data_IF_436523467771
#
_entry.id   IF_436523467771
#
_cell.length_a   1.000
_cell.length_b   1.000
_cell.length_c   1.000
_cell.angle_alpha   90.00
_cell.angle_beta   90.00
_cell.angle_gamma   90.00
#
_symmetry.space_group_name_H-M   'P 1'
#
loop_
_entity.id
_entity.type
_entity.pdbx_description
1 polymer ?
#
# COMPACT_ATOMS: atom_id res chain seq x y z
N UNK A 1 18.87 -15.68 47.33
CA UNK A 1 18.35 -16.39 46.47
C UNK A 1 16.81 -16.07 45.61
N UNK A 2 16.00 -16.21 46.54
CA UNK A 2 14.54 -15.84 46.26
C UNK A 2 14.40 -15.35 45.18
N UNK A 3 14.92 -13.94 45.58
CA UNK A 3 14.64 -12.49 45.09
C UNK A 3 15.62 -12.11 43.33
N UNK A 4 16.57 -13.43 43.30
CA UNK A 4 17.01 -13.10 42.26
C UNK A 4 16.29 -13.62 40.82
N UNK A 5 15.21 -14.85 41.11
CA UNK A 5 14.91 -16.05 40.05
C UNK A 5 13.28 -14.68 39.76
N UNK A 6 13.21 -13.45 40.92
CA UNK A 6 11.95 -12.72 40.12
C UNK A 6 12.25 -12.26 39.75
N UNK A 7 13.72 -11.41 39.64
CA UNK A 7 14.26 -10.27 38.26
C UNK A 7 13.71 -10.93 37.13
N UNK A 8 14.65 -12.68 37.09
CA UNK A 8 15.00 -13.21 35.79
C UNK A 8 13.64 -13.47 35.15
N UNK A 9 12.39 -13.98 35.71
CA UNK A 9 11.37 -14.00 35.46
C UNK A 9 10.36 -12.65 34.65
N UNK A 10 10.62 -11.92 35.55
CA UNK A 10 10.43 -10.28 34.66
C UNK A 10 10.91 -10.00 33.61
N UNK A 11 12.49 -10.22 33.64
CA UNK A 11 13.16 -9.55 32.23
C UNK A 11 12.63 -10.80 31.05
N UNK A 12 12.31 -12.29 31.36
CA UNK A 12 11.43 -12.80 30.70
C UNK A 12 10.52 -12.59 29.80
N UNK A 13 10.18 -11.90 31.12
CA UNK A 13 8.46 -11.52 30.48
C UNK A 13 8.38 -9.84 29.27
N UNK A 14 9.19 -9.21 29.82
CA UNK A 14 9.40 -8.53 28.64
C UNK A 14 9.97 -8.25 27.48
N UNK A 15 10.51 -9.40 26.92
CA UNK A 15 11.30 -9.94 25.87
C UNK A 15 10.22 -10.17 25.04
N UNK A 16 8.40 -10.57 25.38
CA UNK A 16 7.28 -11.26 24.52
C UNK A 16 6.80 -10.65 24.05
N UNK A 17 7.55 -9.09 23.94
CA UNK A 17 6.70 -8.07 22.75
C UNK A 17 6.84 -8.50 21.10
N UNK A 18 5.79 -9.80 20.85
CA UNK A 18 5.27 -10.33 19.59
C UNK A 18 6.17 -9.22 18.50
N UNK A 19 7.02 -9.47 18.03
CA UNK A 19 7.71 -8.67 16.71
C UNK A 19 6.40 -8.55 15.59
N UNK A 20 5.37 -7.88 15.71
CA UNK A 20 4.18 -7.48 14.79
C UNK A 20 4.94 -6.78 13.40
N UNK A 21 5.43 -7.18 12.30
CA UNK A 21 5.98 -7.04 11.43
C UNK A 21 5.31 -7.44 10.20
N UNK A 22 5.54 -6.11 9.44
CA UNK A 22 5.09 -5.54 8.10
C UNK A 22 6.73 -5.60 7.39
N UNK A 23 6.71 -6.74 6.57
CA UNK A 23 8.19 -6.79 5.44
C UNK A 23 7.45 -6.82 3.76
N UNK A 24 8.47 -5.62 3.00
CA UNK A 24 8.54 -5.58 1.93
C UNK A 24 9.51 -6.74 1.25
N UNK A 25 8.43 -7.80 0.63
CA UNK A 25 8.46 -8.86 0.00
C UNK A 25 9.37 -9.08 -1.18
N UNK A 26 8.93 -7.97 -2.12
CA UNK A 26 9.20 -7.81 -3.15
C UNK A 26 9.09 -6.36 -3.74
N UNK A 27 9.75 -5.79 -4.66
CA UNK A 27 9.69 -4.33 -5.06
C UNK A 27 10.80 -4.07 -6.14
N UNK A 28 9.53 -3.49 -6.94
CA UNK A 28 9.98 -3.38 -8.68
C UNK A 28 9.91 -1.81 -9.02
N UNK A 29 10.93 -1.40 -9.71
CA UNK A 29 10.75 -0.21 -10.61
C UNK A 29 10.81 -0.24 -11.87
N UNK A 30 10.42 1.02 -13.03
CA UNK A 30 10.27 0.32 -14.15
C UNK A 30 11.96 1.25 -14.96
N UNK A 31 12.54 0.50 -15.58
CA UNK A 31 13.49 1.28 -16.33
C UNK A 31 13.44 2.45 -17.03
N UNK A 32 14.43 3.23 -16.44
CA UNK A 32 14.11 4.33 -17.03
C UNK A 32 13.03 5.74 -16.12
N UNK A 33 12.38 4.97 -15.40
CA UNK A 33 11.24 5.99 -14.50
C UNK A 33 12.03 6.74 -13.84
N UNK A 34 11.33 8.57 -14.07
CA UNK A 34 12.00 8.96 -13.31
C UNK A 34 12.22 9.46 -11.76
N UNK A 35 12.91 9.95 -11.17
CA UNK A 35 12.63 10.29 -9.46
C UNK A 35 11.70 11.21 -9.55
N UNK A 36 10.59 11.05 -8.80
CA UNK A 36 9.54 12.07 -8.52
C UNK A 36 9.95 13.37 -7.98
N UNK A 37 9.08 14.10 -8.54
CA UNK A 37 9.29 15.69 -7.86
C UNK A 37 8.19 15.70 -6.82
N UNK A 38 8.52 16.75 -6.05
CA UNK A 38 8.24 17.05 -4.87
C UNK A 38 6.93 17.76 -4.59
N UNK A 39 7.01 18.64 -5.78
CA UNK A 39 5.44 19.34 -5.93
C UNK A 39 4.47 19.15 -6.53
N UNK A 40 4.66 18.26 -7.31
CA UNK A 40 3.94 16.88 -7.98
C UNK A 40 3.02 16.07 -7.34
N UNK A 41 1.79 15.98 -7.35
CA UNK A 41 0.88 15.59 -6.43
C UNK A 41 0.95 14.08 -6.40
N UNK A 42 0.85 13.60 -5.51
CA UNK A 42 1.16 11.71 -5.27
C UNK A 42 -0.38 11.72 -5.16
N UNK A 43 -1.96 11.14 -5.89
CA UNK A 43 -2.67 10.92 -5.24
C UNK A 43 -2.64 9.50 -4.71
N UNK A 44 -3.17 9.32 -2.97
CA UNK A 44 -3.04 7.77 -2.85
C UNK A 44 -4.57 7.23 -2.39
N UNK A 45 -4.56 5.87 -3.09
CA UNK A 45 -5.77 5.51 -3.27
C UNK A 45 -5.99 3.76 -2.63
N UNK A 46 -6.23 3.90 -1.61
CA UNK A 46 -7.01 2.44 -0.83
C UNK A 46 -7.51 1.57 -1.16
N UNK A 47 -7.70 0.59 -2.03
CA UNK A 47 -8.70 -0.72 -2.36
C UNK A 47 -8.85 -1.50 -1.34
N UNK A 48 -10.07 -1.14 -0.30
CA UNK A 48 -10.85 -2.52 0.55
C UNK A 48 -11.69 -2.55 0.46
N UNK A 49 -12.63 -3.64 0.90
CA UNK A 49 -13.76 -4.28 0.99
C UNK A 49 -14.60 -2.70 1.89
N UNK A 50 -15.61 -2.44 1.14
CA UNK A 50 -17.00 -1.84 1.53
C UNK A 50 -17.08 -1.38 3.18
N UNK A 51 -16.94 -2.49 3.53
CA UNK A 51 -17.40 -2.60 4.97
C UNK A 51 -15.73 -2.28 5.68
N UNK A 52 -14.77 -2.20 5.26
CA UNK A 52 -13.52 -1.61 5.85
C UNK A 52 -13.08 -0.05 5.38
N UNK A 53 -13.96 0.88 5.93
CA UNK A 53 -13.77 2.03 5.58
C UNK A 53 -12.94 2.99 6.48
N UNK A 54 -12.77 2.18 7.53
CA UNK A 54 -11.52 2.50 8.82
C UNK A 54 -10.37 2.34 8.36
N UNK A 55 -10.42 0.80 7.73
CA UNK A 55 -8.98 0.99 7.37
C UNK A 55 -8.39 0.87 6.11
N UNK A 56 -9.58 1.79 4.72
CA UNK A 56 -9.29 2.39 3.67
C UNK A 56 -8.41 3.74 4.62
N UNK A 57 -9.25 4.09 4.88
CA UNK A 57 -9.08 6.06 5.49
C UNK A 57 -7.82 5.67 6.44
N UNK A 58 -7.18 4.53 6.78
CA UNK A 58 -6.13 4.49 7.65
C UNK A 58 -5.03 4.58 7.04
N UNK A 59 -5.20 3.41 5.78
CA UNK A 59 -4.32 3.05 5.02
C UNK A 59 -3.77 4.28 3.80
N UNK A 60 -4.92 5.08 3.27
CA UNK A 60 -4.59 5.96 2.62
C UNK A 60 -4.04 7.51 3.72
N UNK A 61 -4.29 7.68 4.81
CA UNK A 61 -3.88 8.87 5.64
C UNK A 61 -2.00 8.52 6.50
N UNK A 62 -2.03 7.29 6.31
CA UNK A 62 -0.56 7.17 7.11
C UNK A 62 0.62 7.09 6.10
N UNK A 63 -0.03 6.44 4.77
CA UNK A 63 0.66 6.40 3.58
C UNK A 63 1.00 7.91 3.02
N UNK A 64 0.11 8.99 3.15
CA UNK A 64 0.18 10.47 2.35
C UNK A 64 0.97 11.30 3.58
N UNK A 65 1.11 10.88 5.00
CA UNK A 65 1.85 11.23 6.18
C UNK A 65 3.33 10.97 5.99
N UNK A 66 3.63 9.70 5.37
CA UNK A 66 4.92 8.99 5.45
C UNK A 66 5.46 10.15 3.93
N UNK A 67 5.15 10.10 3.06
CA UNK A 67 4.79 10.97 1.62
C UNK A 67 5.33 12.26 2.03
N UNK A 68 4.15 12.52 2.62
CA UNK A 68 4.65 13.95 3.39
C UNK A 68 5.57 14.73 4.49
N UNK A 69 6.00 13.50 5.17
CA UNK A 69 7.50 13.66 5.84
C UNK A 69 8.37 13.85 5.04
N UNK A 70 8.56 13.22 4.05
CA UNK A 70 9.34 12.88 2.97
C UNK A 70 9.82 14.02 2.20
N UNK A 71 8.86 15.10 2.86
CA UNK A 71 9.08 16.39 1.48
C UNK A 71 7.61 16.23 0.17
N UNK A 72 7.49 15.29 0.02
CA UNK A 72 6.32 15.13 -1.04
C UNK A 72 4.93 15.74 -1.05
N UNK A 73 4.21 16.14 -2.25
CA UNK A 73 2.71 16.60 -2.32
C UNK A 73 2.04 15.12 -2.24
N UNK A 74 1.52 15.14 -1.59
CA UNK A 74 0.36 13.62 -1.05
C UNK A 74 -0.88 13.86 -0.92
N UNK A 75 -2.05 13.12 -1.23
CA UNK A 75 -3.35 13.45 -0.71
C UNK A 75 -4.13 11.89 -0.74
N UNK A 76 -4.75 12.36 0.00
CA UNK A 76 -6.02 10.74 0.40
C UNK A 76 -6.92 10.93 -0.95
N UNK A 77 -7.08 9.69 -1.52
CA UNK A 77 -8.42 9.88 -2.77
C UNK A 77 -9.42 10.16 -1.39
N UNK A 78 -10.03 9.12 -0.48
CA UNK A 78 -10.65 9.06 -0.08
C UNK A 78 -10.85 10.15 0.61
N UNK A 79 -10.47 11.19 1.22
CA UNK A 79 -10.63 12.43 1.85
C UNK A 79 -11.32 13.36 0.77
N UNK A 80 -10.83 13.38 -0.51
CA UNK A 80 -10.76 14.58 -1.51
C UNK A 80 -11.97 14.26 -2.56
N UNK A 81 -12.17 12.56 -2.77
CA UNK A 81 -13.75 12.42 -3.44
C UNK A 81 -14.77 11.59 -2.57
N UNK A 82 -14.35 11.45 -1.75
CA UNK A 82 -15.63 10.26 -0.74
C UNK A 82 -15.31 8.76 -1.07
N UNK A 83 -16.29 8.16 -0.35
CA UNK A 83 -16.33 6.50 0.14
C UNK A 83 -16.70 5.73 -1.80
N UNK A 84 -17.38 6.91 -2.32
CA UNK A 84 -18.09 6.38 -4.06
C UNK A 84 -17.74 6.76 -5.39
N UNK A 85 -16.30 7.86 -4.85
CA UNK A 85 -15.69 8.17 -5.44
C UNK A 85 -15.69 8.39 -7.17
N UNK A 86 -15.67 7.25 -7.83
CA UNK A 86 -15.31 6.75 -8.72
C UNK A 86 -16.31 5.06 -9.39
N UNK A 87 -17.14 4.72 -8.68
CA UNK A 87 -18.11 4.10 -9.19
C UNK A 87 -18.76 3.34 -10.35
N UNK A 88 -19.65 4.13 -11.26
CA UNK A 88 -19.97 3.37 -12.68
C UNK A 88 -19.30 4.50 -13.42
N UNK A 89 -17.73 5.41 -12.90
CA UNK A 89 -17.11 5.65 -14.08
C UNK A 89 -16.54 5.33 -14.65
N UNK A 90 -16.26 5.63 -16.12
CA UNK A 90 -15.23 4.92 -17.20
C UNK A 90 -13.62 5.41 -16.94
N UNK A 91 -12.92 5.15 -17.78
CA UNK A 91 -11.80 5.06 -17.72
C UNK A 91 -11.10 6.73 -17.75
N UNK A 92 -11.91 7.67 -18.92
CA UNK A 92 -11.22 8.64 -19.05
C UNK A 92 -11.76 9.77 -17.83
N UNK A 93 -13.01 9.74 -17.48
CA UNK A 93 -13.28 10.04 -15.87
C UNK A 93 -12.81 10.08 -15.25
N UNK A 94 -12.55 8.93 -14.50
CA UNK A 94 -11.57 8.63 -13.76
C UNK A 94 -10.33 9.28 -13.65
N UNK A 95 -9.38 8.87 -14.71
CA UNK A 95 -7.64 9.85 -14.89
C UNK A 95 -8.57 11.32 -14.95
N UNK A 96 -9.38 11.50 -15.53
CA UNK A 96 -9.70 12.92 -15.82
C UNK A 96 -9.94 13.39 -14.61
N UNK A 97 -10.84 13.34 -13.79
CA UNK A 97 -10.90 13.55 -11.76
C UNK A 97 -9.63 13.83 -11.34
N UNK A 98 -8.97 12.79 -11.53
CA UNK A 98 -7.25 13.18 -10.77
C UNK A 98 -6.67 13.73 -11.25
N UNK A 99 -6.09 13.91 -12.52
CA UNK A 99 -5.79 14.89 -13.26
C UNK A 99 -6.41 16.23 -13.00
N UNK A 100 -7.12 16.22 -12.99
CA UNK A 100 -8.12 17.58 -12.41
C UNK A 100 -8.05 18.51 -11.36
N UNK A 101 -7.53 17.55 -10.13
CA UNK A 101 -7.43 17.33 -8.71
C UNK A 101 -6.03 17.83 -8.69
N UNK A 102 -5.31 18.09 -10.05
CA UNK A 102 -3.97 18.12 -9.70
C UNK A 102 -2.99 17.04 -9.44
N UNK A 103 -3.17 15.99 -9.31
CA UNK A 103 -2.34 14.86 -9.02
C UNK A 103 -1.81 14.09 -10.88
N UNK A 104 0.00 13.78 -10.35
CA UNK A 104 0.02 13.42 -11.58
C UNK A 104 0.34 12.23 -11.47
N UNK A 105 0.54 11.67 -10.34
CA UNK A 105 0.80 10.21 -9.98
C UNK A 105 -0.61 9.74 -9.37
N UNK A 106 -0.96 8.60 -9.64
CA UNK A 106 -1.50 7.53 -8.59
C UNK A 106 -1.26 6.17 -7.51
N UNK A 107 -1.07 6.56 -6.51
CA UNK A 107 -0.49 5.18 -5.73
C UNK A 107 -1.71 4.33 -5.22
N UNK A 108 -1.76 3.84 -5.95
CA UNK A 108 -2.96 2.28 -5.75
C UNK A 108 -2.54 1.34 -4.80
N UNK A 109 -3.13 1.21 -3.58
CA UNK A 109 -2.86 0.12 -3.01
C UNK A 109 -4.05 -0.99 -2.34
N UNK A 110 -3.65 -2.24 -2.50
CA UNK A 110 -4.63 -3.34 -2.68
C UNK A 110 -4.24 -4.47 -1.82
N UNK A 111 -5.40 -5.19 -0.96
CA UNK A 111 -5.13 -6.22 -0.28
C UNK A 111 -5.19 -7.49 -0.98
N UNK A 112 -4.03 -8.42 -1.05
CA UNK A 112 -4.16 -9.53 -2.02
C UNK A 112 -5.21 -10.63 -1.07
N UNK A 113 -5.96 -11.07 -2.22
CA UNK A 113 -6.54 -12.73 -1.52
C UNK A 113 -5.31 -13.80 -1.83
N UNK A 114 -5.95 -14.81 -1.08
CA UNK A 114 -5.47 -16.31 -0.60
C UNK A 114 -4.76 -16.83 -1.52
N UNK A 115 -5.67 -16.76 -3.04
CA UNK A 115 -5.55 -17.60 -4.41
C UNK A 115 -4.19 -17.10 -4.78
N UNK A 116 -3.59 -15.47 -4.95
CA UNK A 116 -2.44 -15.20 -5.11
C UNK A 116 -1.35 -15.07 -4.64
N UNK A 117 -1.45 -15.59 -3.40
CA UNK A 117 -0.41 -15.41 -2.34
C UNK A 117 0.29 -17.02 -2.65
N UNK A 118 -0.16 -17.99 -3.05
CA UNK A 118 0.48 -19.06 -3.79
C UNK A 118 1.08 -18.91 -5.04
N UNK A 119 0.80 -17.54 -5.67
CA UNK A 119 1.96 -17.07 -6.62
C UNK A 119 3.16 -16.05 -6.47
N UNK A 120 3.67 -16.56 -5.09
CA UNK A 120 4.84 -15.44 -5.04
C UNK A 120 5.56 -16.68 -4.53
N UNK A 121 6.74 -16.32 -5.87
CA UNK A 121 7.83 -17.43 -5.44
C UNK A 121 9.24 -16.65 -4.49
N UNK A 122 9.57 -16.86 -3.65
CA UNK A 122 11.23 -16.44 -2.85
C UNK A 122 12.27 -16.62 -3.98
N UNK A 123 12.93 -15.58 -4.16
CA UNK A 123 14.29 -15.89 -4.78
C UNK A 123 14.14 -15.45 -6.59
N UNK A 124 12.91 -15.33 -6.81
CA UNK A 124 13.14 -14.95 -8.35
C UNK A 124 13.49 -13.18 -8.61
N UNK A 125 13.28 -12.58 -9.56
CA UNK A 125 13.53 -11.31 -9.96
C UNK A 125 11.94 -11.04 -10.08
N UNK A 126 11.20 -9.97 -9.36
CA UNK A 126 9.68 -9.68 -9.35
C UNK A 126 9.76 -8.97 -10.16
N UNK A 127 8.73 -9.43 -11.27
CA UNK A 127 8.12 -8.27 -12.22
C UNK A 127 6.44 -8.37 -11.48
N UNK A 128 5.68 -6.99 -12.35
CA UNK A 128 4.48 -6.72 -11.14
C UNK A 128 3.71 -7.91 -12.40
N UNK A 129 2.82 -8.71 -11.62
CA UNK A 129 1.97 -9.48 -13.00
C UNK A 129 0.48 -8.74 -12.80
N UNK A 130 -0.06 -8.54 -14.12
CA UNK A 130 -1.31 -7.60 -14.45
C UNK A 130 -1.09 -6.79 -15.92
N UNK A 131 -2.36 -6.57 -16.13
CA UNK A 131 -2.31 -5.38 -17.23
C UNK A 131 -1.60 -3.99 -16.41
N UNK A 132 -0.79 -4.27 -17.84
CA UNK A 132 -0.10 -2.51 -18.00
C UNK A 132 -0.51 -1.26 -17.66
N UNK A 133 -1.05 -0.73 -16.20
CA UNK A 133 -2.15 0.56 -17.09
C UNK A 133 -2.93 1.09 -15.27
N UNK A 134 -2.80 2.22 -15.21
CA UNK A 134 -3.58 2.07 -13.79
C UNK A 134 -5.32 1.67 -14.09
N UNK A 135 -6.11 2.17 -15.04
CA UNK A 135 -7.70 1.40 -15.18
C UNK A 135 -7.59 -0.03 -15.51
N UNK A 136 -7.46 -0.53 -16.30
CA UNK A 136 -7.06 -2.08 -16.76
C UNK A 136 -6.72 -2.67 -14.99
N UNK A 137 -6.34 -2.22 -14.11
CA UNK A 137 -5.63 -2.76 -12.67
C UNK A 137 -6.96 -2.48 -11.59
N UNK A 138 -6.97 -1.52 -11.71
CA UNK A 138 -8.24 -0.73 -10.93
C UNK A 138 -9.84 -1.57 -11.12
N UNK A 139 -9.92 -1.75 -12.72
CA UNK A 139 -11.19 -2.12 -12.73
C UNK A 139 -11.37 -3.41 -12.25
N UNK A 140 -9.97 -4.36 -12.48
CA UNK A 140 -10.08 -5.63 -12.02
C UNK A 140 -9.97 -6.20 -10.89
N UNK A 141 -9.49 -4.90 -10.18
CA UNK A 141 -9.69 -5.02 -8.39
C UNK A 141 -10.79 -4.89 -7.75
N UNK A 142 -11.73 -3.44 -8.66
CA UNK A 142 -12.75 -3.51 -8.20
C UNK A 142 -13.72 -4.29 -8.44
N UNK A 143 -13.95 -5.05 -9.31
CA UNK A 143 -14.92 -6.17 -10.00
C UNK A 143 -14.15 -6.93 -9.09
N UNK A 144 -13.29 -7.72 -8.19
CA UNK A 144 -12.96 -8.69 -7.84
C UNK A 144 -13.48 -8.33 -5.89
N UNK A 145 -13.25 -7.24 -5.78
CA UNK A 145 -13.50 -6.71 -4.53
C UNK A 145 -14.90 -6.59 -4.08
N UNK A 146 -15.79 -6.76 -4.64
CA UNK A 146 -17.19 -6.78 -4.02
C UNK A 146 -17.85 -8.00 -4.20
N UNK A 147 -17.19 -9.14 -5.13
CA UNK A 147 -17.96 -10.60 -5.15
C UNK A 147 -17.69 -10.99 -3.73
N UNK A 148 -18.78 -11.26 -3.09
CA UNK A 148 -18.90 -12.05 -1.61
C UNK A 148 -17.72 -13.04 -1.56
N UNK A 149 -17.34 -13.13 -0.42
CA UNK A 149 -16.31 -14.14 0.05
C UNK A 149 -15.23 -13.94 -0.61
N UNK A 150 -14.83 -12.87 -1.24
CA UNK A 150 -13.25 -12.43 -1.80
C UNK A 150 -12.45 -12.60 -0.33
N UNK A 151 -12.49 -12.08 0.96
CA UNK A 151 -11.61 -12.07 2.26
C UNK A 151 -12.25 -13.08 3.07
N UNK A 152 -11.76 -14.44 3.43
CA UNK A 152 -11.60 -15.10 4.42
C UNK A 152 -10.93 -14.26 5.39
N UNK A 153 -11.68 -14.36 6.70
CA UNK A 153 -10.38 -14.25 8.24
C UNK A 153 -9.20 -14.68 8.09
N UNK A 154 -8.54 -14.28 7.75
CA UNK A 154 -6.91 -14.91 7.85
C UNK A 154 -6.32 -13.91 8.71
N UNK A 155 -5.01 -14.39 9.26
CA UNK A 155 -4.25 -14.02 10.26
C UNK A 155 -2.94 -13.16 9.44
N UNK A 156 -3.10 -13.59 7.73
CA UNK A 156 -1.72 -13.19 6.61
C UNK A 156 -2.63 -11.91 5.77
N UNK A 157 -1.81 -10.88 5.83
CA UNK A 157 -1.86 -9.68 4.96
C UNK A 157 -1.15 -9.49 4.18
N UNK A 158 -1.35 -10.11 2.85
CA UNK A 158 -0.82 -9.02 1.47
C UNK A 158 -1.29 -8.07 1.00
N UNK A 159 -0.34 -7.31 1.23
CA UNK A 159 -0.95 -5.82 0.43
C UNK A 159 -0.03 -5.17 -0.82
N UNK A 160 -0.40 -5.05 -2.17
CA UNK A 160 0.13 -4.33 -3.29
C UNK A 160 -0.12 -3.11 -3.45
N UNK A 161 1.10 -2.25 -3.68
CA UNK A 161 1.38 -1.24 -4.17
C UNK A 161 1.78 -0.81 -5.46
N UNK A 162 1.18 0.12 -6.23
CA UNK A 162 1.10 0.16 -7.73
C UNK A 162 1.24 1.50 -7.84
N UNK A 163 2.29 2.58 -8.03
CA UNK A 163 2.21 3.62 -8.70
C UNK A 163 2.36 4.30 -9.76
N UNK A 164 1.51 4.77 -10.09
CA UNK A 164 1.36 5.14 -12.01
C UNK A 164 1.27 6.53 -12.49
N UNK A 165 1.78 6.68 -13.81
CA UNK A 165 1.96 8.18 -14.10
C UNK A 165 1.06 8.17 -14.37
N UNK A 166 0.28 9.58 -14.30
CA UNK A 166 -1.30 9.50 -14.71
C UNK A 166 -0.99 10.38 -16.26
N UNK A 167 -0.41 10.81 -16.52
CA UNK A 167 0.25 11.21 -17.86
C UNK A 167 -0.01 10.34 -18.89
N UNK A 168 1.02 9.48 -18.95
CA UNK A 168 1.49 8.32 -19.56
C UNK A 168 0.65 7.17 -19.39
N UNK A 169 -0.08 7.06 -18.46
CA UNK A 169 -0.98 5.62 -17.54
C UNK A 169 0.58 4.59 -17.31
N UNK A 170 1.73 4.90 -17.01
CA UNK A 170 2.84 4.00 -17.01
C UNK A 170 2.79 3.38 -15.15
N UNK A 171 3.32 2.37 -15.21
CA UNK A 171 3.93 1.69 -14.17
C UNK A 171 4.99 1.90 -13.76
N UNK A 172 5.36 2.98 -13.09
CA UNK A 172 6.17 3.41 -12.35
C UNK A 172 7.25 2.35 -11.37
N UNK A 173 6.47 1.82 -10.71
CA UNK A 173 6.66 1.07 -9.27
C UNK A 173 5.75 -0.09 -8.48
N UNK A 174 6.20 -1.15 -8.15
CA UNK A 174 5.19 -1.58 -7.72
C UNK A 174 6.04 -2.72 -6.55
N UNK A 175 5.13 -2.87 -5.36
CA UNK A 175 5.57 -3.31 -4.06
C UNK A 175 4.61 -4.51 -3.92
N UNK A 176 5.47 -5.30 -3.34
CA UNK A 176 4.31 -6.35 -2.60
C UNK A 176 4.67 -6.21 -0.74
N UNK A 177 3.80 -6.14 0.27
CA UNK A 177 4.45 -6.30 1.47
C UNK A 177 3.43 -7.52 2.00
N UNK A 178 4.25 -8.11 3.15
CA UNK A 178 3.19 -9.29 4.01
C UNK A 178 3.70 -8.43 5.59
N UNK A 179 2.47 -8.44 5.88
CA UNK A 179 1.89 -8.43 7.86
C UNK A 179 1.52 -9.93 8.05
N UNK A 180 2.49 -9.82 9.44
CA UNK A 180 1.64 -11.06 10.26
C UNK A 180 1.79 -10.47 11.12
N UNK A 181 0.01 -11.14 11.29
CA UNK A 181 -1.00 -10.91 12.78
C UNK A 181 -0.64 -9.44 13.02
N UNK A 182 -1.45 -8.39 12.65
CA UNK A 182 -1.01 -7.08 13.44
C UNK A 182 -2.19 -6.88 14.26
N UNK A 183 -1.99 -6.44 15.46
CA UNK A 183 -2.67 -6.19 16.81
C UNK A 183 -3.59 -5.52 16.29
N UNK A 184 -3.85 -4.41 15.54
CA UNK A 184 -4.48 -4.00 14.90
C UNK A 184 -4.51 -3.08 13.64
N UNK A 185 -5.77 -3.23 12.72
CA UNK A 185 -5.76 -2.56 11.22
C UNK A 185 -4.84 -0.93 11.51
N UNK A 186 -4.82 -0.41 12.28
CA UNK A 186 -4.19 0.96 12.33
C UNK A 186 -2.68 0.95 12.19
N UNK A 187 -2.23 -0.53 13.33
CA UNK A 187 -0.65 -0.63 13.35
C UNK A 187 -0.33 -1.28 12.02
N UNK A 188 -1.05 -2.07 11.36
CA UNK A 188 -0.81 -2.54 9.88
C UNK A 188 -0.52 -1.61 8.98
N UNK A 189 -1.43 -0.26 9.12
CA UNK A 189 -1.76 0.69 7.91
C UNK A 189 -0.62 1.89 8.03
N UNK A 190 0.16 1.70 9.34
CA UNK A 190 0.82 2.61 9.66
C UNK A 190 2.52 1.54 9.27
N UNK A 191 2.52 0.68 9.50
CA UNK A 191 3.99 -0.50 9.24
C UNK A 191 3.94 -0.61 7.86
N UNK A 192 2.77 -0.75 6.81
CA UNK A 192 2.68 -0.68 5.54
C UNK A 192 3.34 0.45 4.90
N UNK A 193 2.57 1.56 5.38
CA UNK A 193 3.16 2.86 5.16
C UNK A 193 4.85 3.25 4.84
N UNK A 194 5.33 3.35 6.77
CA UNK A 194 6.62 3.32 6.48
C UNK A 194 7.20 2.12 5.81
N UNK A 195 7.17 0.91 5.78
CA UNK A 195 7.94 0.03 4.69
C UNK A 195 8.11 0.25 3.57
N UNK A 196 6.57 0.62 2.91
CA UNK A 196 6.47 1.06 1.71
C UNK A 196 7.53 2.58 1.16
N UNK A 197 6.91 3.77 1.85
CA UNK A 197 7.77 4.78 1.68
C UNK A 197 9.34 4.87 1.84
N UNK A 198 10.06 3.68 2.77
CA UNK A 198 11.43 3.74 2.74
C UNK A 198 11.62 2.67 1.61
N UNK A 199 11.08 1.61 0.71
CA UNK A 199 11.19 0.98 -0.23
C UNK A 199 11.57 1.95 -1.65
N UNK A 200 10.38 3.01 -1.54
CA UNK A 200 10.37 4.05 -2.59
C UNK A 200 11.39 4.90 -2.48
N UNK A 201 12.02 5.08 -1.62
CA UNK A 201 13.27 5.56 -0.81
C UNK A 201 14.51 4.66 -1.74
N UNK A 202 14.45 3.70 -1.06
CA UNK A 202 15.68 2.75 -1.45
C UNK A 202 15.65 2.63 -3.18
N UNK A 203 14.32 2.02 -3.89
CA UNK A 203 14.20 1.99 -5.15
C UNK A 203 14.99 3.63 -5.86
N UNK A 204 15.22 4.49 -5.02
CA UNK A 204 15.30 5.85 -6.04
C UNK A 204 14.07 6.60 -6.54
N UNK A 205 12.90 6.05 -6.37
CA UNK A 205 11.88 6.57 -6.66
C UNK A 205 11.58 8.00 -6.14
N UNK A 206 12.15 7.83 -4.29
CA UNK A 206 12.04 9.34 -4.29
C UNK A 206 13.32 9.68 -3.87
N UNK A 207 13.89 10.49 -3.76
CA UNK A 207 14.81 11.46 -3.21
C UNK A 207 15.44 10.64 -1.49
N UNK A 208 17.05 10.27 -1.80
CA UNK A 208 17.44 9.91 -0.35
C UNK A 208 18.03 11.88 0.38
N UNK A 209 17.16 11.82 1.54
CA UNK A 209 17.10 13.63 2.19
C UNK A 209 18.64 12.66 2.60
#
# INVERSE_FOLDING_TARGET
>A
MKKLGFLIAALAILTATACTSTKVTSSWRANGAPQLQRDQKIMVFAMVPQRDMALRSQMENYTVSELRRKGYNASSALQEFGPQQFGQMGEKQVVGKLRSSGASQVLTIVMLDKARQKQYVPGGVYYPYGPYGFWPYYSWWYGSMYTPGYYTVNTKYQWEGNLYDLQSGQLLYSVQSKSFDPPTTTRMAVLYAQQVVKDMTRQQLLANN
#
